data_IF_696583893435
#
_entry.id   IF_696583893435
#
_cell.length_a   1.000
_cell.length_b   1.000
_cell.length_c   1.000
_cell.angle_alpha   90.00
_cell.angle_beta   90.00
_cell.angle_gamma   90.00
#
_symmetry.space_group_name_H-M   'P 1'
#
loop_
_entity.id
_entity.type
_entity.pdbx_description
1 polymer ?
#
# COMPACT_ATOMS: atom_id res chain seq x y z
N UNK A 1 -2.33 5.54 -1.28
CA UNK A 1 -2.89 5.79 -0.14
C UNK A 1 -3.89 4.62 -0.19
N UNK A 2 -4.52 4.11 0.92
CA UNK A 2 -5.12 2.92 1.23
C UNK A 2 -6.32 3.38 0.66
N UNK A 3 -7.27 3.20 0.70
CA UNK A 3 -9.06 3.63 0.95
C UNK A 3 -9.90 2.97 0.27
N UNK A 4 -11.25 2.80 0.40
CA UNK A 4 -12.09 1.55 0.35
C UNK A 4 -13.01 1.89 -0.97
N UNK A 5 -13.29 1.26 -2.12
CA UNK A 5 -13.74 1.07 -3.14
C UNK A 5 -15.36 0.25 -3.13
N UNK A 6 -16.52 1.13 -2.83
CA UNK A 6 -17.83 0.29 -3.02
C UNK A 6 -17.69 -0.39 -4.73
N UNK A 7 -17.94 -1.27 -4.67
CA UNK A 7 -18.32 -2.04 -6.13
C UNK A 7 -20.30 -3.20 -5.60
N UNK A 8 -20.85 -2.49 -5.88
CA UNK A 8 -21.99 -3.25 -5.73
C UNK A 8 -22.55 -3.41 -4.54
N UNK A 9 -22.45 -2.55 -3.53
CA UNK A 9 -22.69 -2.22 -1.83
C UNK A 9 -21.77 -3.12 -1.58
N UNK A 10 -20.63 -3.31 -1.81
CA UNK A 10 -19.43 -3.58 -0.97
C UNK A 10 -18.26 -3.45 -1.51
N UNK A 11 -17.16 -2.66 -0.16
CA UNK A 11 -16.27 -2.08 -0.39
C UNK A 11 -14.72 -2.47 0.05
N UNK A 12 -14.36 -3.03 -1.07
CA UNK A 12 -13.12 -3.35 -0.86
C UNK A 12 -11.92 -2.59 -0.79
N UNK A 13 -10.40 -3.13 -0.25
CA UNK A 13 -9.36 -2.41 0.14
C UNK A 13 -8.95 -2.03 -1.71
N UNK A 14 -8.36 -1.00 -1.72
CA UNK A 14 -7.95 -0.48 -2.75
C UNK A 14 -6.63 0.25 -2.50
N UNK A 15 -5.17 0.99 -3.22
CA UNK A 15 -4.90 1.97 -3.33
C UNK A 15 -5.22 3.00 -4.32
N UNK A 16 -5.36 4.18 -3.93
CA UNK A 16 -5.62 5.54 -4.99
C UNK A 16 -4.10 5.98 -5.07
N UNK A 17 -4.01 5.79 -6.43
CA UNK A 17 -2.42 6.44 -7.22
C UNK A 17 -2.58 7.97 -7.80
N UNK A 18 -3.26 8.29 -8.21
CA UNK A 18 -3.79 9.74 -8.26
C UNK A 18 -5.10 10.11 -8.80
N UNK A 19 -5.40 11.18 -9.28
CA UNK A 19 -6.13 11.84 -9.87
C UNK A 19 -6.48 11.46 -11.18
N UNK A 20 -7.44 11.51 -11.52
CA UNK A 20 -7.83 11.24 -13.18
C UNK A 20 -7.47 12.80 -14.04
N UNK A 21 -6.78 12.79 -15.22
CA UNK A 21 -6.69 13.92 -15.87
C UNK A 21 -7.41 15.26 -15.82
N UNK A 22 -8.89 14.61 -15.75
CA UNK A 22 -9.57 15.81 -15.44
C UNK A 22 -10.35 15.72 -14.22
N UNK A 23 -9.46 15.46 -13.22
CA UNK A 23 -10.23 15.62 -12.10
C UNK A 23 -11.45 14.73 -11.44
N UNK A 24 -12.27 14.39 -12.14
CA UNK A 24 -13.50 13.86 -11.15
C UNK A 24 -13.31 12.64 -10.91
N UNK A 25 -12.38 11.95 -10.83
CA UNK A 25 -12.13 10.44 -10.43
C UNK A 25 -10.44 10.55 -9.87
N UNK A 26 -10.74 9.01 -9.26
CA UNK A 26 -9.24 8.21 -8.59
C UNK A 26 -9.06 7.44 -9.41
N UNK A 27 -7.83 7.56 -9.98
CA UNK A 27 -7.04 6.09 -10.68
C UNK A 27 -6.54 5.28 -9.49
N UNK A 28 -7.33 3.94 -9.32
CA UNK A 28 -7.04 2.96 -8.14
C UNK A 28 -6.83 1.68 -8.77
N UNK A 29 -5.91 1.21 -7.92
CA UNK A 29 -5.32 -0.05 -8.24
C UNK A 29 -6.15 -1.45 -7.10
N UNK A 30 -5.80 -2.46 -7.25
CA UNK A 30 -6.52 -3.39 -6.21
C UNK A 30 -5.21 -4.40 -6.01
N UNK A 31 -5.39 -5.28 -4.65
CA UNK A 31 -4.32 -5.73 -4.00
C UNK A 31 -3.90 -7.04 -5.09
N UNK A 32 -3.04 -7.78 -4.97
CA UNK A 32 -2.68 -9.15 -6.16
C UNK A 32 -2.91 -8.79 -7.23
N UNK A 33 -4.06 -7.31 -7.67
CA UNK A 33 -4.36 -6.68 -9.15
C UNK A 33 -5.79 -8.29 -9.44
N UNK A 34 -6.19 -8.32 -8.39
CA UNK A 34 -7.88 -9.08 -8.81
C UNK A 34 -8.87 -8.92 -9.57
N UNK A 35 -8.22 -6.95 -9.85
CA UNK A 35 -9.08 -6.35 -10.45
C UNK A 35 -8.62 -5.24 -11.33
N UNK A 36 -8.73 -5.33 -12.93
CA UNK A 36 -8.16 -4.32 -13.46
C UNK A 36 -7.72 -2.50 -12.59
N UNK A 37 -6.84 -2.13 -13.24
CA UNK A 37 -6.90 -0.38 -12.61
C UNK A 37 -7.71 0.20 -13.26
N UNK A 38 -8.55 1.29 -12.77
CA UNK A 38 -9.23 1.87 -13.19
C UNK A 38 -9.68 3.42 -12.54
N UNK A 39 -10.64 3.76 -12.91
CA UNK A 39 -11.26 5.48 -12.72
C UNK A 39 -12.29 5.18 -11.83
N UNK A 40 -12.34 5.39 -10.71
CA UNK A 40 -13.39 5.36 -9.32
C UNK A 40 -14.03 6.41 -9.23
N UNK A 41 -15.08 7.16 -9.50
CA UNK A 41 -15.77 8.43 -8.79
C UNK A 41 -16.20 8.81 -7.57
N UNK A 42 -15.51 9.82 -7.05
CA UNK A 42 -15.52 10.07 -5.84
C UNK A 42 -16.22 9.41 -4.44
N UNK A 43 -17.59 10.00 -5.14
CA UNK A 43 -18.77 9.19 -4.36
C UNK A 43 -19.03 7.47 -3.69
N UNK A 44 -17.82 6.92 -4.72
CA UNK A 44 -17.54 5.43 -4.75
C UNK A 44 -16.32 5.18 -3.97
N UNK A 45 -15.48 6.26 -3.34
CA UNK A 45 -14.13 5.88 -2.25
C UNK A 45 -14.67 6.51 -1.21
N UNK A 46 -13.92 5.80 -0.31
CA UNK A 46 -14.10 6.17 1.04
C UNK A 46 -12.83 5.95 1.55
N UNK A 47 -12.41 6.52 2.88
CA UNK A 47 -11.47 6.41 3.91
C UNK A 47 -11.83 6.20 5.34
N UNK A 48 -11.38 5.31 5.76
CA UNK A 48 -11.70 4.70 7.43
C UNK A 48 -10.78 6.05 8.32
N UNK A 49 -11.73 6.29 8.64
CA UNK A 49 -10.85 7.39 9.85
C UNK A 49 -10.92 7.13 11.32
N UNK A 50 -11.81 6.48 11.73
CA UNK A 50 -12.19 6.12 13.32
C UNK A 50 -13.23 5.41 13.07
N UNK A 51 -13.02 4.57 14.06
CA UNK A 51 -14.20 3.45 14.75
C UNK A 51 -14.71 3.59 16.13
N UNK A 52 -15.62 3.16 16.59
CA UNK A 52 -16.06 2.93 17.90
C UNK A 52 -15.19 2.24 18.70
N UNK A 53 -15.03 2.53 20.27
CA UNK A 53 -14.32 0.55 21.21
C UNK A 53 -15.30 0.36 21.69
N UNK A 54 -16.80 0.97 21.26
CA UNK A 54 -17.94 0.58 22.54
C UNK A 54 -18.71 -0.94 21.81
N UNK A 55 -18.82 -1.78 22.53
CA UNK A 55 -18.95 -3.00 22.74
C UNK A 55 -20.26 -3.25 21.34
N UNK A 56 -20.01 -4.46 20.50
CA UNK A 56 -21.20 -4.82 19.77
C UNK A 56 -22.50 -5.38 20.18
N UNK A 57 -23.98 -5.10 20.15
CA UNK A 57 -24.43 -5.76 20.76
C UNK A 57 -25.79 -6.67 19.72
N UNK A 58 -26.34 -7.45 19.85
CA UNK A 58 -27.45 -8.05 19.54
C UNK A 58 -28.34 -6.93 18.99
N UNK A 59 -28.54 -6.95 17.57
CA UNK A 59 -29.34 -5.90 16.74
C UNK A 59 -28.61 -4.93 16.64
N UNK A 60 -27.50 -4.78 16.98
CA UNK A 60 -26.49 -3.55 16.08
C UNK A 60 -26.75 -3.76 14.39
N UNK A 61 -26.55 -2.48 14.08
CA UNK A 61 -25.96 -2.51 12.84
C UNK A 61 -24.69 -1.84 12.41
N UNK A 62 -23.69 -2.43 12.10
CA UNK A 62 -22.35 -2.32 11.92
C UNK A 62 -21.68 -2.73 10.77
N UNK A 63 -20.38 -2.77 10.28
CA UNK A 63 -19.83 -3.46 9.30
C UNK A 63 -19.39 -4.80 9.35
N UNK A 64 -19.36 -5.50 8.44
CA UNK A 64 -18.57 -6.88 8.76
C UNK A 64 -17.88 -7.20 7.70
N UNK A 65 -16.33 -7.89 7.43
CA UNK A 65 -15.13 -7.87 6.66
C UNK A 65 -16.34 -9.29 6.36
N UNK A 66 -16.62 -9.36 4.86
CA UNK A 66 -17.36 -10.81 4.20
C UNK A 66 -16.26 -11.16 3.11
N UNK A 67 -16.37 -12.49 2.82
CA UNK A 67 -15.82 -13.41 1.99
C UNK A 67 -17.04 -13.25 0.89
N UNK A 68 -16.52 -12.80 -0.05
CA UNK A 68 -17.48 -12.89 -1.58
C UNK A 68 -17.04 -14.08 -2.79
N UNK A 69 -17.96 -14.08 -3.86
CA UNK A 69 -17.45 -15.49 -4.56
C UNK A 69 -16.66 -15.38 -5.21
N UNK A 70 -16.18 -14.86 -5.12
CA UNK A 70 -14.69 -13.85 -5.84
C UNK A 70 -13.29 -13.93 -5.53
N UNK A 71 -13.42 -14.39 -4.28
CA UNK A 71 -12.30 -14.86 -3.14
C UNK A 71 -11.84 -13.76 -2.44
N UNK A 72 -12.43 -12.65 -2.78
CA UNK A 72 -12.09 -11.37 -2.15
C UNK A 72 -12.84 -10.95 -0.93
N UNK A 73 -12.20 -10.48 0.09
CA UNK A 73 -12.68 -9.90 0.97
C UNK A 73 -12.97 -8.19 1.14
N UNK A 74 -14.52 -8.19 1.65
CA UNK A 74 -14.92 -6.66 1.33
C UNK A 74 -15.86 -6.31 2.49
N UNK A 75 -16.04 -5.24 3.24
CA UNK A 75 -16.70 -4.54 4.22
C UNK A 75 -17.93 -4.52 3.59
N UNK A 76 -19.38 -4.71 4.34
CA UNK A 76 -20.10 -4.72 3.88
C UNK A 76 -21.26 -4.20 5.04
N UNK A 77 -22.03 -3.22 5.28
CA UNK A 77 -23.10 -3.36 6.32
C UNK A 77 -24.39 -4.51 6.52
N UNK A 78 -23.99 -4.51 7.87
CA UNK A 78 -24.85 -5.87 8.42
C UNK A 78 -25.50 -5.55 9.96
N UNK A 79 -26.41 -6.24 10.05
CA UNK A 79 -27.60 -6.72 11.71
C UNK A 79 -26.80 -7.42 12.11
N UNK A 80 -26.51 -7.16 13.48
CA UNK A 80 -26.09 -8.59 14.11
C UNK A 80 -26.98 -9.26 14.90
N UNK A 81 -27.13 -10.71 13.98
CA UNK A 81 -27.98 -11.77 14.76
C UNK A 81 -27.90 -12.14 16.06
N UNK A 82 -26.73 -12.89 16.42
CA UNK A 82 -26.63 -13.61 17.51
C UNK A 82 -24.81 -12.92 18.22
N UNK A 83 -24.52 -13.02 19.26
CA UNK A 83 -22.99 -12.73 19.55
C UNK A 83 -22.43 -13.98 20.39
N UNK A 84 -22.15 -14.96 19.95
CA UNK A 84 -20.95 -15.93 20.65
C UNK A 84 -19.57 -15.95 20.84
N UNK A 85 -19.34 -15.64 22.45
CA UNK A 85 -17.69 -14.91 22.63
C UNK A 85 -17.18 -14.39 21.49
N UNK A 86 -16.13 -14.87 20.79
CA UNK A 86 -15.56 -13.60 19.75
C UNK A 86 -15.98 -14.11 18.59
N UNK A 87 -17.07 -14.72 18.09
CA UNK A 87 -17.82 -14.89 17.00
C UNK A 87 -19.32 -13.74 16.90
N UNK A 88 -19.46 -13.44 15.87
CA UNK A 88 -20.93 -13.09 15.54
C UNK A 88 -21.30 -13.41 13.87
N UNK A 89 -22.96 -13.25 14.69
CA UNK A 89 -23.53 -13.98 13.41
C UNK A 89 -24.44 -12.70 12.82
N UNK A 90 -23.96 -12.23 11.77
CA UNK A 90 -24.50 -11.23 10.76
C UNK A 90 -24.65 -11.62 9.90
N UNK A 91 -25.95 -10.64 9.50
CA UNK A 91 -26.85 -10.65 8.17
C UNK A 91 -26.34 -9.34 7.49
N UNK A 92 -26.40 -9.30 5.51
CA UNK A 92 -25.70 -8.48 5.16
C UNK A 92 -27.05 -7.89 5.11
N UNK A 93 -26.82 -6.50 4.83
CA UNK A 93 -27.92 -5.39 4.87
C UNK A 93 -27.82 -4.53 3.18
N UNK A 94 -26.94 -4.63 2.74
CA UNK A 94 -26.47 -3.65 1.73
C UNK A 94 -25.53 -4.73 0.63
N UNK A 95 -25.70 -4.49 -0.53
CA UNK A 95 -25.08 -5.37 -1.76
C UNK A 95 -25.76 -7.31 -1.46
N UNK A 96 -24.86 -7.97 -1.63
CA UNK A 96 -24.85 -9.07 -1.82
C UNK A 96 -25.72 -9.37 -0.41
N UNK A 97 -26.61 -10.36 -0.76
CA UNK A 97 -27.68 -10.75 0.51
C UNK A 97 -27.18 -12.25 1.34
N UNK A 98 -26.32 -12.18 2.16
CA UNK A 98 -26.30 -13.43 3.08
C UNK A 98 -25.96 -13.75 4.52
N UNK A 99 -25.82 -14.75 5.27
CA UNK A 99 -25.88 -14.79 6.09
C UNK A 99 -24.32 -15.36 6.52
N UNK A 100 -23.48 -14.95 7.29
CA UNK A 100 -22.30 -15.42 7.94
C UNK A 100 -21.93 -15.27 9.37
N UNK A 101 -21.12 -15.87 9.76
CA UNK A 101 -20.51 -16.03 10.98
C UNK A 101 -18.36 -15.41 11.01
N UNK A 102 -19.00 -13.81 11.72
CA UNK A 102 -17.38 -13.36 11.66
C UNK A 102 -16.84 -13.26 12.92
N UNK A 103 -15.93 -13.45 12.88
CA UNK A 103 -14.96 -12.90 14.12
C UNK A 103 -15.10 -11.60 14.59
N UNK A 104 -15.11 -10.98 15.78
CA UNK A 104 -15.37 -9.71 16.73
C UNK A 104 -14.08 -8.72 16.13
N UNK A 105 -12.82 -9.25 15.63
CA UNK A 105 -11.98 -8.05 15.25
C UNK A 105 -12.31 -8.22 13.94
N UNK A 106 -12.92 -9.09 12.89
CA UNK A 106 -13.13 -8.19 11.56
C UNK A 106 -14.60 -7.70 11.71
N UNK A 107 -14.96 -7.04 13.26
CA UNK A 107 -16.24 -5.98 13.04
C UNK A 107 -15.63 -4.61 13.08
N UNK A 108 -16.39 -3.71 12.77
CA UNK A 108 -16.87 -2.45 12.77
C UNK A 108 -17.62 -1.63 13.27
N UNK A 109 -17.39 -1.06 14.80
CA UNK A 109 -19.03 -0.58 14.83
C UNK A 109 -18.46 1.60 15.30
N UNK A 110 -19.85 1.65 14.78
CA UNK A 110 -19.77 2.90 14.38
C UNK A 110 -18.62 3.82 13.58
N UNK A 111 -18.31 3.11 12.77
CA UNK A 111 -17.16 3.43 11.68
C UNK A 111 -17.66 4.65 10.99
N UNK A 112 -16.83 5.65 11.18
CA UNK A 112 -16.70 6.83 10.37
C UNK A 112 -15.46 7.54 9.28
N UNK A 113 -16.26 7.61 8.01
CA UNK A 113 -15.29 8.03 7.19
C UNK A 113 -15.35 9.37 6.14
N UNK A 114 -14.66 9.77 5.94
CA UNK A 114 -14.16 10.79 5.17
C UNK A 114 -14.83 10.44 3.84
N UNK A 115 -15.45 11.03 2.91
CA UNK A 115 -15.59 11.13 1.67
C UNK A 115 -14.75 11.86 0.87
N UNK A 116 -14.19 11.48 0.05
CA UNK A 116 -13.31 11.27 -0.88
C UNK A 116 -13.74 12.91 -1.92
N UNK A 117 -12.70 14.01 -1.96
CA UNK A 117 -12.76 14.92 -3.01
C UNK A 117 -11.56 15.07 -3.64
N UNK A 118 -11.92 15.77 -4.58
CA UNK A 118 -10.53 16.42 -5.38
C UNK A 118 -10.00 17.95 -4.15
N UNK A 119 -10.69 18.34 -3.99
CA UNK A 119 -10.70 19.29 -3.06
C UNK A 119 -9.87 19.15 -2.07
N UNK A 120 -9.93 17.49 -1.24
CA UNK A 120 -9.87 17.30 -0.14
C UNK A 120 -8.16 16.62 -0.70
N UNK A 121 -7.59 16.18 -1.49
CA UNK A 121 -6.71 15.99 -1.65
C UNK A 121 -5.33 17.12 -1.97
N UNK A 122 -4.66 16.73 -0.84
CA UNK A 122 -3.48 17.57 -0.53
C UNK A 122 -2.20 17.07 -1.71
N UNK A 123 -1.60 18.04 -2.42
CA UNK A 123 -0.10 17.62 -3.06
C UNK A 123 0.72 18.44 -1.69
N UNK A 124 2.19 18.28 -2.01
CA UNK A 124 3.15 18.48 -1.57
C UNK A 124 4.67 17.89 -2.58
N UNK A 125 5.59 18.63 -2.78
CA UNK A 125 6.61 18.37 -3.45
C UNK A 125 7.85 18.26 -2.51
N UNK A 126 8.31 17.07 -3.23
CA UNK A 126 10.03 16.94 -2.35
C UNK A 126 10.83 17.46 -3.71
N UNK A 127 12.02 18.17 -3.63
CA UNK A 127 13.29 18.46 -4.76
C UNK A 127 14.15 16.92 -4.35
N UNK A 128 14.71 16.35 -5.67
CA UNK A 128 15.05 15.12 -5.36
C UNK A 128 16.75 15.49 -6.10
N UNK A 129 17.77 15.31 -5.50
CA UNK A 129 19.27 15.39 -5.43
C UNK A 129 19.62 14.29 -6.57
N UNK A 130 20.02 15.39 -7.68
CA UNK A 130 20.51 14.64 -9.10
C UNK A 130 21.13 13.36 -8.71
N UNK A 131 22.06 12.76 -7.91
CA UNK A 131 22.34 11.61 -7.85
C UNK A 131 21.33 10.39 -7.45
N UNK A 132 20.36 10.96 -7.09
CA UNK A 132 19.05 10.03 -6.64
C UNK A 132 18.18 9.52 -7.93
N UNK A 133 18.23 10.91 -8.90
CA UNK A 133 17.18 10.97 -9.78
C UNK A 133 17.24 9.22 -10.89
N UNK A 134 17.98 8.61 -11.23
CA UNK A 134 17.76 7.13 -11.57
C UNK A 134 17.58 6.62 -10.55
N UNK A 135 17.31 6.60 -9.63
CA UNK A 135 16.84 5.48 -8.21
C UNK A 135 15.47 6.06 -8.89
N UNK A 136 14.90 7.31 -8.46
CA UNK A 136 13.58 7.19 -8.23
C UNK A 136 12.98 7.08 -9.60
N UNK A 137 13.71 6.85 -10.87
CA UNK A 137 12.87 6.86 -12.14
C UNK A 137 12.50 5.35 -12.19
N UNK A 138 12.68 4.19 -11.19
CA UNK A 138 11.72 3.50 -11.26
C UNK A 138 10.79 3.64 -10.05
N UNK A 139 9.36 3.82 -10.34
CA UNK A 139 8.35 3.57 -9.78
C UNK A 139 8.25 2.78 -8.11
N UNK A 140 8.69 1.46 -8.62
CA UNK A 140 9.38 0.72 -7.11
C UNK A 140 9.62 0.86 -5.88
N UNK A 141 10.59 1.68 -6.49
CA UNK A 141 11.55 1.92 -5.01
C UNK A 141 10.91 3.08 -4.32
N UNK A 142 9.72 3.74 -5.09
CA UNK A 142 9.37 4.91 -3.69
C UNK A 142 8.18 4.09 -2.84
N UNK A 143 7.77 2.88 -3.51
CA UNK A 143 7.28 1.71 -2.26
C UNK A 143 7.73 1.98 -1.49
N UNK A 144 8.90 1.70 -1.20
CA UNK A 144 9.66 1.66 0.17
C UNK A 144 9.83 2.38 0.85
N UNK A 145 9.03 4.11 0.78
CA UNK A 145 8.71 4.81 1.69
C UNK A 145 7.45 5.08 1.60
N UNK A 146 6.38 4.84 0.82
CA UNK A 146 5.09 4.74 1.09
C UNK A 146 4.66 3.43 2.04
N UNK A 147 5.47 2.70 2.37
CA UNK A 147 5.66 1.63 3.15
C UNK A 147 5.83 1.71 4.94
N UNK A 148 6.72 3.00 4.50
CA UNK A 148 7.05 3.80 5.62
C UNK A 148 6.23 4.79 6.49
N UNK A 149 5.75 5.44 5.68
CA UNK A 149 4.60 6.41 6.32
C UNK A 149 3.57 5.87 4.75
N UNK A 150 2.71 5.42 5.96
CA UNK A 150 1.20 5.55 5.60
C UNK A 150 0.26 6.52 5.25
N UNK A 151 -0.68 6.39 4.06
CA UNK A 151 -1.10 7.46 3.83
C UNK A 151 -0.93 8.46 2.68
N UNK A 152 -0.18 8.38 2.26
CA UNK A 152 0.31 9.11 0.79
C UNK A 152 0.58 8.16 -0.57
N UNK A 153 0.67 9.51 -1.05
CA UNK A 153 1.06 8.54 -2.79
C UNK A 153 1.95 8.88 -3.44
N UNK A 154 2.97 8.60 -3.78
CA UNK A 154 3.84 9.03 -4.71
C UNK A 154 4.04 9.21 -5.70
N UNK A 155 4.63 9.99 -6.58
CA UNK A 155 4.93 9.84 -8.05
C UNK A 155 5.84 11.29 -8.27
N UNK A 156 7.19 10.33 -9.53
CA UNK A 156 8.51 10.95 -9.48
C UNK A 156 8.17 11.82 -10.59
N UNK A 157 8.66 13.46 -10.95
CA UNK A 157 8.77 13.94 -12.17
C UNK A 157 10.33 14.26 -11.85
N UNK A 158 10.89 13.31 -13.67
CA UNK A 158 12.28 13.34 -13.82
C UNK A 158 12.20 14.72 -14.51
N UNK A 159 11.52 15.51 -14.86
CA UNK A 159 12.17 16.50 -16.03
C UNK A 159 12.48 17.42 -14.73
N UNK A 160 11.36 17.98 -13.94
CA UNK A 160 11.55 18.67 -12.40
C UNK A 160 11.81 18.24 -11.77
N UNK A 161 13.05 16.81 -11.66
CA UNK A 161 13.49 16.17 -10.23
C UNK A 161 12.59 16.43 -9.29
N UNK A 162 11.66 16.23 -9.03
CA UNK A 162 10.54 16.10 -7.86
C UNK A 162 9.67 14.99 -7.33
N UNK A 163 9.80 14.70 -6.28
CA UNK A 163 8.41 13.50 -5.94
C UNK A 163 7.28 13.85 -5.33
N UNK A 164 6.23 14.42 -6.54
CA UNK A 164 4.86 14.76 -5.98
C UNK A 164 4.44 14.01 -5.13
N UNK A 165 4.05 14.07 -3.60
CA UNK A 165 3.32 13.77 -2.73
C UNK A 165 1.83 13.69 -2.35
N UNK A 166 0.81 12.89 -2.72
CA UNK A 166 -0.56 13.52 -2.37
C UNK A 166 -1.03 12.20 -1.28
N UNK A 167 -2.26 13.43 -0.27
CA UNK A 167 -2.70 12.98 0.91
C UNK A 167 -3.86 12.96 0.95
N UNK A 168 -4.86 12.67 1.37
CA UNK A 168 -5.98 13.03 2.43
C UNK A 168 -5.60 13.63 3.81
N UNK A 169 -4.91 13.47 4.41
CA UNK A 169 -4.18 13.04 5.81
C UNK A 169 -3.30 14.28 5.39
N UNK A 170 -3.18 15.64 6.21
CA UNK A 170 -2.49 16.41 5.98
C UNK A 170 -0.95 16.31 7.39
N UNK A 171 -1.50 15.19 8.34
CA UNK A 171 -0.21 14.87 9.11
C UNK A 171 0.55 13.84 8.48
N UNK A 172 0.14 12.91 7.39
CA UNK A 172 0.93 12.40 6.53
C UNK A 172 2.07 12.71 5.46
N UNK A 173 1.42 13.77 5.33
CA UNK A 173 2.12 14.83 4.08
C UNK A 173 3.23 15.38 4.90
N UNK A 174 3.47 15.51 6.27
CA UNK A 174 4.12 16.35 6.81
C UNK A 174 5.09 15.65 7.18
N UNK A 175 4.76 14.51 7.39
CA UNK A 175 5.60 13.49 7.77
C UNK A 175 6.47 12.89 6.66
N UNK A 176 5.57 12.73 5.72
CA UNK A 176 6.63 12.32 4.62
C UNK A 176 7.71 13.46 3.89
N UNK A 177 7.42 14.81 4.21
CA UNK A 177 8.20 15.84 3.83
C UNK A 177 9.63 15.75 4.99
N UNK A 178 9.34 15.35 6.59
CA UNK A 178 10.06 15.25 7.39
C UNK A 178 11.59 14.52 7.28
N UNK A 179 10.88 13.17 6.78
CA UNK A 179 11.15 12.19 6.58
C UNK A 179 11.79 11.63 5.26
N UNK A 180 11.67 12.52 4.33
CA UNK A 180 12.22 12.87 2.81
C UNK A 180 14.00 12.61 2.91
N UNK A 181 14.43 13.77 3.76
CA UNK A 181 16.28 13.55 4.01
C UNK A 181 16.64 11.82 4.32
N UNK A 182 15.70 11.59 5.57
CA UNK A 182 16.40 10.69 6.23
C UNK A 182 16.49 9.22 4.88
N UNK A 183 15.61 9.65 4.36
CA UNK A 183 15.15 8.46 3.15
C UNK A 183 16.24 8.31 2.14
N UNK A 184 16.59 9.75 1.21
CA UNK A 184 17.19 10.04 0.38
C UNK A 184 18.89 9.43 1.00
N UNK A 185 19.58 9.72 2.20
CA UNK A 185 20.77 9.59 2.98
C UNK A 185 20.28 7.71 3.06
N UNK A 186 19.31 6.94 3.23
CA UNK A 186 19.12 5.40 3.42
C UNK A 186 19.62 4.79 2.09
N UNK A 187 18.53 5.70 1.28
CA UNK A 187 18.70 5.13 -0.50
C UNK A 187 20.38 5.14 -0.94
N UNK A 188 21.36 5.93 -0.35
CA UNK A 188 22.55 6.09 -0.99
C UNK A 188 23.85 4.79 0.27
N UNK A 189 23.34 4.93 1.33
CA UNK A 189 23.80 4.17 2.17
C UNK A 189 23.54 2.59 1.81
N UNK A 190 22.34 2.68 1.15
CA UNK A 190 21.89 1.00 0.78
C UNK A 190 22.93 1.02 -0.83
N UNK A 191 22.67 1.72 -1.62
CA UNK A 191 23.32 1.40 -2.77
C UNK A 191 25.10 1.45 -2.94
N UNK A 192 25.85 2.21 -1.79
CA UNK A 192 26.91 2.44 -1.56
C UNK A 192 27.34 0.79 -1.44
N UNK A 193 26.51 0.60 -0.25
CA UNK A 193 26.81 -0.89 0.00
C UNK A 193 26.41 -2.47 -1.00
N UNK A 194 25.83 -2.23 -1.78
CA UNK A 194 25.16 -2.94 -2.94
C UNK A 194 26.80 -2.70 -4.11
N UNK A 195 26.88 -1.40 -4.27
CA UNK A 195 27.93 -1.60 -5.18
C UNK A 195 29.23 -2.65 -4.43
N UNK A 196 29.64 -2.21 -2.98
CA UNK A 196 30.67 -3.12 -2.19
C UNK A 196 30.43 -4.56 -2.36
N UNK A 197 29.24 -4.70 -2.10
CA UNK A 197 28.58 -6.57 -2.06
C UNK A 197 29.31 -7.04 -3.88
N UNK A 198 28.84 -5.93 -4.59
CA UNK A 198 29.25 -6.67 -6.44
C UNK A 198 30.48 -6.67 -7.01
N UNK A 199 31.28 -5.37 -5.93
CA UNK A 199 32.74 -5.59 -6.06
C UNK A 199 33.53 -6.88 -5.67
N UNK A 200 32.67 -7.23 -4.32
CA UNK A 200 33.74 -8.04 -3.52
C UNK A 200 33.20 -9.91 -4.58
N UNK A 201 31.99 -9.80 -4.67
CA UNK A 201 31.71 -11.09 -5.62
C UNK A 201 32.40 -11.31 -6.59
N UNK A 202 32.56 -10.09 -7.79
CA UNK A 202 33.47 -9.92 -8.83
C UNK A 202 35.12 -10.56 -8.38
N UNK A 203 35.76 -10.12 -7.40
CA UNK A 203 36.75 -10.35 -7.04
C UNK A 203 36.85 -12.23 -6.69
N UNK A 204 35.60 -12.30 -6.02
CA UNK A 204 35.98 -14.09 -5.59
C UNK A 204 35.23 -14.62 -6.89
N UNK A 205 34.38 -14.43 -7.80
CA UNK A 205 34.38 -14.97 -9.16
C UNK A 205 36.02 -14.81 -9.46
N UNK A 206 36.69 -13.98 -9.70
CA UNK A 206 38.11 -14.00 -10.29
C UNK A 206 39.10 -14.90 -9.48
N UNK A 207 39.37 -14.55 -8.06
CA UNK A 207 39.78 -15.62 -7.30
C UNK A 207 39.90 -16.96 -7.51
N UNK A 208 38.55 -17.08 -7.84
CA UNK A 208 38.54 -18.98 -7.81
C UNK A 208 38.51 -19.14 -9.18
N UNK A 209 39.03 -18.37 -10.33
CA UNK A 209 39.02 -18.57 -11.76
C UNK A 209 40.66 -18.72 -11.76
N UNK A 210 41.20 -18.32 -10.74
CA UNK A 210 43.12 -17.88 -10.83
C UNK A 210 43.48 -19.57 -9.81
N UNK A 211 42.36 -20.00 -9.34
CA UNK A 211 43.21 -21.07 -8.27
C UNK A 211 42.48 -22.20 -9.42
N UNK A 212 41.62 -22.64 -10.26
CA UNK A 212 41.41 -23.69 -11.46
C UNK A 212 42.76 -23.41 -12.31
N UNK A 213 42.93 -22.55 -12.51
CA UNK A 213 44.12 -21.83 -13.36
C UNK A 213 45.86 -22.47 -13.11
N UNK A 214 46.00 -22.02 -11.63
CA UNK A 214 47.35 -22.47 -11.26
C UNK A 214 46.93 -23.63 -10.18
N UNK A 215 46.70 -24.45 -10.88
CA UNK A 215 46.83 -25.99 -10.20
C UNK A 215 48.20 -26.58 -10.88
N UNK A 216 49.25 -26.62 -10.07
CA UNK A 216 50.36 -27.00 -9.87
C UNK A 216 50.39 -28.81 -10.15
N UNK A 217 49.36 -29.38 -10.54
CA UNK A 217 49.65 -30.90 -10.21
C UNK A 217 50.43 -31.44 -11.19
N UNK A 218 51.64 -31.21 -10.93
CA UNK A 218 53.14 -31.86 -11.08
C UNK A 218 52.65 -33.15 -10.89
N UNK A 219 52.47 -33.82 -11.64
CA UNK A 219 52.44 -35.37 -11.40
C UNK A 219 54.16 -36.18 -11.55
N UNK A 220 54.74 -36.13 -10.26
CA UNK A 220 56.15 -36.43 -10.28
C UNK A 220 56.04 -37.62 -9.19
N UNK A 221 56.21 -39.28 -9.92
CA UNK A 221 56.33 -39.68 -9.36
C UNK A 221 56.73 -41.10 -10.14
N UNK A 222 57.75 -41.40 -10.54
CA UNK A 222 58.45 -42.48 -10.85
C UNK A 222 58.20 -44.22 -10.60
#
# INVERSE_FOLDING_TARGET
MNIEVNIDGVYYPATAERLSKDESSLEVSYPGDWRPKEAVSFPNCRVLQAQSSHAIHKGDTIEALFEQTNGQCGWQRASVREIKAEFIVVDSIEGPQHTDVVAANKCRNGAQYTRITAAELRTETIGVPEDLVDHFSIDANLLEFQNTVKDISMSFDKERREIKLNSFVSLSLKKAVVLSEMFFRDVRLKSQLRARAEEAERLLQHGSQRNEKDSPFVDEFE
#
